data_IF_386217700711
#
_entry.id   IF_386217700711
#
_cell.length_a   1.000
_cell.length_b   1.000
_cell.length_c   1.000
_cell.angle_alpha   90.00
_cell.angle_beta   90.00
_cell.angle_gamma   90.00
#
_symmetry.space_group_name_H-M   'P 1'
#
loop_
_entity.id
_entity.type
_entity.pdbx_description
1 polymer ?
#
# COMPACT_ATOMS: atom_id res chain seq x y z
N UNK A 1 -5.24 -5.83 9.97
CA UNK A 1 -5.77 -5.85 9.57
C UNK A 1 -7.24 -7.05 9.52
N UNK A 2 -7.05 -8.32 9.67
CA UNK A 2 -8.00 -9.15 10.34
C UNK A 2 -9.10 -8.92 10.88
N UNK A 3 -9.61 -7.82 11.96
CA UNK A 3 -10.93 -7.21 12.37
C UNK A 3 -11.58 -6.19 11.31
N UNK A 4 -11.41 -5.70 10.41
CA UNK A 4 -11.41 -4.99 9.21
C UNK A 4 -12.45 -5.64 8.42
N UNK A 5 -11.56 -6.89 7.47
CA UNK A 5 -11.32 -7.67 6.75
C UNK A 5 -12.75 -8.54 6.70
N UNK A 6 -12.91 -9.01 7.92
CA UNK A 6 -13.97 -9.91 8.75
C UNK A 6 -15.23 -9.49 8.53
N UNK A 7 -15.22 -8.08 8.66
CA UNK A 7 -16.73 -7.10 8.42
C UNK A 7 -17.01 -7.21 7.37
N UNK A 8 -16.57 -7.56 5.96
CA UNK A 8 -17.34 -7.60 4.68
C UNK A 8 -18.74 -8.70 4.99
N UNK A 9 -19.59 -7.77 4.30
CA UNK A 9 -21.03 -8.09 4.17
C UNK A 9 -21.13 -9.18 2.20
N UNK A 10 -22.29 -9.48 2.65
CA UNK A 10 -23.01 -9.95 1.31
C UNK A 10 -23.27 -8.89 0.27
N UNK A 11 -22.93 -9.10 -1.07
CA UNK A 11 -23.08 -7.81 -2.25
C UNK A 11 -22.46 -6.66 -1.82
N UNK A 12 -21.05 -6.73 -1.24
CA UNK A 12 -20.29 -5.58 -0.99
C UNK A 12 -18.66 -5.49 -2.24
N UNK A 13 -18.25 -4.86 -2.02
CA UNK A 13 -16.73 -4.60 -2.75
C UNK A 13 -16.06 -3.70 -1.60
N UNK A 14 -14.76 -4.23 -1.31
CA UNK A 14 -13.93 -3.46 -0.50
C UNK A 14 -12.81 -3.02 -1.29
N UNK A 15 -12.01 -1.81 -0.93
CA UNK A 15 -10.81 -1.55 -1.72
C UNK A 15 -10.23 -1.04 -0.51
N UNK A 16 -8.59 -1.38 -0.43
CA UNK A 16 -8.49 -1.09 1.19
C UNK A 16 -6.46 -0.72 0.01
N UNK A 17 -6.27 0.50 0.22
CA UNK A 17 -5.68 1.50 -0.18
C UNK A 17 -4.14 1.89 1.01
N UNK A 18 -2.74 1.15 0.27
CA UNK A 18 -1.83 1.93 1.50
C UNK A 18 -0.59 1.47 0.93
N UNK A 19 0.93 2.42 1.39
CA UNK A 19 1.91 1.87 1.05
C UNK A 19 2.43 0.94 2.21
N UNK A 20 2.78 -0.43 2.67
CA UNK A 20 2.89 -1.43 3.28
C UNK A 20 4.40 -0.86 3.68
N UNK A 21 5.55 0.07 3.34
CA UNK A 21 6.55 0.63 3.88
C UNK A 21 6.28 2.01 5.03
N UNK A 22 5.12 2.83 4.62
CA UNK A 22 4.40 3.54 5.35
C UNK A 22 4.05 3.67 6.86
N UNK A 23 4.73 3.23 8.01
CA UNK A 23 4.29 2.46 9.08
C UNK A 23 5.05 3.34 10.42
N UNK A 24 3.88 4.34 11.36
CA UNK A 24 4.52 4.91 12.03
C UNK A 24 4.40 4.20 13.49
N UNK A 25 4.72 2.65 13.11
CA UNK A 25 4.44 1.59 14.50
C UNK A 25 5.95 1.24 15.11
N UNK A 26 5.68 1.04 16.50
CA UNK A 26 7.04 0.17 16.95
C UNK A 26 7.18 -0.85 16.03
N UNK A 27 8.52 -1.26 15.53
CA UNK A 27 8.79 -2.59 14.77
C UNK A 27 8.38 -2.21 13.28
N UNK A 28 8.33 -1.38 12.76
CA UNK A 28 8.20 -0.77 11.46
C UNK A 28 7.77 -1.50 10.35
N UNK A 29 8.08 -1.74 9.18
CA UNK A 29 7.57 -2.95 7.78
C UNK A 29 7.23 -3.77 8.03
N UNK A 30 7.75 -4.73 9.68
CA UNK A 30 7.41 -6.27 10.02
C UNK A 30 6.17 -5.89 10.51
N UNK A 31 5.94 -4.73 11.28
CA UNK A 31 4.45 -5.46 11.52
C UNK A 31 3.38 -3.80 11.61
N UNK A 32 3.52 -3.94 9.75
CA UNK A 32 2.70 -3.35 8.93
C UNK A 32 1.44 -4.37 8.84
N UNK A 33 -0.32 -4.10 9.14
CA UNK A 33 -1.34 -5.21 9.54
C UNK A 33 -1.97 -4.92 7.86
N UNK A 34 -1.73 -3.81 7.11
CA UNK A 34 -1.49 -4.16 5.61
C UNK A 34 -0.09 -4.93 4.98
N UNK A 35 0.50 -4.57 5.38
CA UNK A 35 2.37 -5.96 4.82
C UNK A 35 1.40 -7.26 5.01
N UNK A 36 1.19 -7.37 6.01
CA UNK A 36 0.86 -9.16 7.18
C UNK A 36 -0.38 -9.29 6.08
N UNK A 37 -1.33 -8.54 5.90
CA UNK A 37 -2.82 -8.48 4.67
C UNK A 37 -2.59 -9.32 3.21
N UNK A 38 -1.67 -9.05 2.80
CA UNK A 38 -1.30 -8.69 1.62
C UNK A 38 -0.55 -10.27 1.41
N UNK A 39 0.56 -10.59 2.30
CA UNK A 39 0.90 -11.78 1.99
C UNK A 39 -0.30 -13.11 2.80
N UNK A 40 -0.49 -12.60 3.32
CA UNK A 40 -1.57 -13.83 4.15
C UNK A 40 -2.74 -13.92 2.81
N UNK A 41 -2.91 -12.89 2.04
CA UNK A 41 -4.28 -13.21 1.47
C UNK A 41 -3.98 -12.93 -0.40
N UNK A 42 -2.66 -13.57 -0.39
CA UNK A 42 -2.69 -13.83 -1.99
C UNK A 42 -2.67 -14.94 -2.00
N UNK A 43 -3.27 -15.49 -3.48
CA UNK A 43 -4.02 -16.65 -3.50
C UNK A 43 -5.19 -16.98 -3.06
N UNK A 44 -5.76 -16.41 -2.12
CA UNK A 44 -7.44 -16.38 -1.80
C UNK A 44 -8.26 -16.36 -2.77
N UNK A 45 -9.20 -17.62 -2.78
CA UNK A 45 -9.98 -17.20 -4.03
C UNK A 45 -10.92 -15.41 -3.69
N UNK A 46 -11.34 -14.83 -4.69
CA UNK A 46 -12.11 -13.63 -4.43
C UNK A 46 -11.64 -12.17 -4.17
N UNK A 47 -10.17 -12.85 -3.93
CA UNK A 47 -9.38 -11.51 -3.49
C UNK A 47 -8.61 -10.90 -4.18
N UNK A 48 -7.66 -10.34 -4.69
CA UNK A 48 -7.00 -9.20 -6.06
C UNK A 48 -6.17 -8.35 -4.59
N UNK A 49 -5.14 -8.14 -5.00
CA UNK A 49 -3.55 -7.48 -5.22
C UNK A 49 -3.29 -6.78 -6.11
N UNK A 50 -3.25 -5.43 -5.93
CA UNK A 50 -2.77 -4.33 -7.18
C UNK A 50 -1.52 -4.00 -6.85
N UNK A 51 -0.68 -4.11 -6.95
CA UNK A 51 0.77 -3.38 -7.06
C UNK A 51 1.25 -2.33 -7.76
N UNK A 52 1.34 -1.15 -7.11
CA UNK A 52 1.96 -0.65 -8.25
C UNK A 52 3.03 0.27 -7.83
N UNK A 53 3.98 0.75 -9.07
CA UNK A 53 5.28 0.84 -9.34
C UNK A 53 5.15 2.37 -9.56
N UNK A 54 6.93 2.82 -9.54
CA UNK A 54 7.03 4.44 -9.92
C UNK A 54 6.70 4.69 -11.13
N UNK A 55 6.46 3.64 -12.00
CA UNK A 55 5.87 4.31 -13.55
C UNK A 55 4.54 4.39 -13.12
N UNK A 56 3.42 3.82 -11.91
CA UNK A 56 1.90 4.22 -11.93
C UNK A 56 2.23 5.74 -11.37
N UNK A 57 2.55 6.46 -10.70
CA UNK A 57 3.00 7.81 -10.06
C UNK A 57 3.07 9.20 -10.85
N UNK A 58 1.39 9.83 -11.10
CA UNK A 58 1.92 11.04 -11.77
C UNK A 58 1.80 12.13 -10.78
N UNK A 59 2.70 12.84 -10.82
CA UNK A 59 3.41 13.54 -10.11
C UNK A 59 2.59 14.70 -10.93
N UNK A 60 2.34 16.30 -10.51
CA UNK A 60 2.68 17.74 -10.66
C UNK A 60 4.15 17.92 -11.04
N UNK A 61 4.23 18.76 -11.85
CA UNK A 61 5.89 19.15 -12.09
C UNK A 61 6.92 20.03 -11.03
N UNK A 62 6.13 20.59 -10.42
CA UNK A 62 6.54 20.89 -8.81
C UNK A 62 7.21 19.92 -8.31
N UNK A 63 5.93 18.65 -7.94
CA UNK A 63 6.47 17.82 -6.76
C UNK A 63 7.39 17.03 -6.93
N UNK A 64 8.00 16.87 -8.34
CA UNK A 64 9.00 16.21 -9.14
C UNK A 64 10.05 16.44 -8.69
N UNK A 65 10.47 17.89 -9.03
CA UNK A 65 10.94 19.21 -8.59
C UNK A 65 11.68 18.76 -6.92
N UNK A 66 10.53 18.89 -6.34
CA UNK A 66 10.79 18.89 -4.96
C UNK A 66 11.83 17.79 -4.61
N UNK A 67 11.20 16.72 -4.80
CA UNK A 67 11.69 15.58 -4.41
C UNK A 67 13.16 15.22 -5.17
N UNK A 68 13.36 15.63 -6.37
CA UNK A 68 14.08 15.54 -6.62
C UNK A 68 15.82 16.32 -5.81
N UNK A 69 15.24 17.60 -5.56
CA UNK A 69 16.00 18.69 -4.43
C UNK A 69 16.14 17.68 -3.25
N UNK A 70 15.16 16.73 -2.46
CA UNK A 70 14.98 16.28 -1.15
C UNK A 70 16.39 14.58 -1.39
N UNK A 71 16.18 14.11 -2.77
CA UNK A 71 16.60 12.78 -2.84
C UNK A 71 17.49 12.60 -3.33
N UNK A 72 17.99 13.93 -4.01
CA UNK A 72 19.33 14.16 -5.59
C UNK A 72 19.15 13.46 -7.02
N UNK A 73 19.71 13.75 -7.59
CA UNK A 73 20.24 13.61 -8.81
C UNK A 73 20.37 12.35 -9.27
N UNK A 74 18.91 11.67 -9.43
CA UNK A 74 19.47 9.87 -9.74
C UNK A 74 18.10 8.96 -9.03
N UNK A 75 17.21 9.63 -8.38
CA UNK A 75 16.23 8.92 -7.69
C UNK A 75 15.09 7.96 -8.86
#
# INVERSE_FOLDING_TARGET
MKMFLTRFGMNSRMVVCGDPRQVDIPGGPNMSGLNDAVGRLEGVDGFGTIRFTAADVVRHPIVGRIVEAYEGEGA
#
